data_IF_493681377464
#
_entry.id   IF_493681377464
#
_cell.length_a   1.000
_cell.length_b   1.000
_cell.length_c   1.000
_cell.angle_alpha   90.00
_cell.angle_beta   90.00
_cell.angle_gamma   90.00
#
_symmetry.space_group_name_H-M   'P 1'
#
loop_
_entity.id
_entity.type
_entity.pdbx_description
1 polymer ?
#
# COMPACT_ATOMS: atom_id res chain seq x y z
N UNK A 1 -5.40 12.65 -14.65
CA UNK A 1 -6.54 11.80 -13.38
C UNK A 1 -6.03 12.16 -12.40
N UNK A 2 -7.00 12.32 -11.93
CA UNK A 2 -6.53 12.34 -9.80
C UNK A 2 -6.73 10.70 -9.63
N UNK A 3 -5.37 10.88 -8.52
CA UNK A 3 -5.25 9.35 -8.29
C UNK A 3 -5.90 9.56 -6.74
N UNK A 4 -5.89 8.42 -6.31
CA UNK A 4 -6.61 8.51 -4.52
C UNK A 4 -4.82 8.63 -3.80
N UNK A 5 -3.66 8.93 -3.90
CA UNK A 5 -2.60 9.20 -3.34
C UNK A 5 -2.55 10.51 -3.91
N UNK A 6 -2.78 11.32 -4.87
CA UNK A 6 -3.34 12.87 -5.04
C UNK A 6 -4.29 13.54 -4.14
N UNK A 7 -4.99 12.67 -3.94
CA UNK A 7 -6.48 13.10 -2.94
C UNK A 7 -6.02 13.02 -1.34
N UNK A 8 -5.67 12.53 -1.28
CA UNK A 8 -4.94 12.03 0.25
C UNK A 8 -3.76 13.42 0.58
N UNK A 9 -2.91 13.34 -0.55
CA UNK A 9 -1.78 14.08 -0.47
C UNK A 9 -2.21 15.46 -0.22
N UNK A 10 -3.23 15.80 -0.63
CA UNK A 10 -3.62 17.58 -1.03
C UNK A 10 -4.71 17.46 0.20
N UNK A 11 -5.85 16.55 0.33
CA UNK A 11 -6.50 16.51 1.47
C UNK A 11 -6.24 16.42 3.20
N UNK A 12 -5.06 15.62 3.03
CA UNK A 12 -4.91 15.15 4.77
C UNK A 12 -5.62 13.61 4.97
N UNK A 13 -5.13 13.07 5.68
CA UNK A 13 -5.64 12.04 6.84
C UNK A 13 -6.99 12.64 7.15
N UNK A 14 -8.03 11.58 7.23
CA UNK A 14 -8.71 10.36 6.60
C UNK A 14 -8.94 11.04 5.08
N UNK A 15 -8.82 9.32 4.15
CA UNK A 15 -8.14 8.33 4.40
C UNK A 15 -6.64 8.01 3.85
N UNK A 16 -6.51 7.13 4.91
CA UNK A 16 -5.07 6.02 4.43
C UNK A 16 -5.16 5.07 3.48
N UNK A 17 -3.91 4.94 3.04
CA UNK A 17 -3.76 4.65 1.60
C UNK A 17 -2.48 3.29 1.58
N UNK A 18 -2.77 2.06 1.54
CA UNK A 18 -1.98 0.84 1.24
C UNK A 18 -1.91 0.67 -0.54
N UNK A 19 -0.68 1.30 -0.89
CA UNK A 19 -0.31 1.18 -2.75
C UNK A 19 0.42 0.08 -2.81
N UNK A 20 0.02 -0.92 -3.47
CA UNK A 20 0.21 -1.98 -4.23
C UNK A 20 0.95 -1.87 -5.58
N UNK A 21 2.05 -2.04 -5.79
CA UNK A 21 2.88 -2.26 -6.60
C UNK A 21 3.60 -3.27 -7.25
N UNK A 22 3.05 -4.13 -7.18
CA UNK A 22 3.50 -5.91 -7.62
C UNK A 22 3.60 -6.48 -9.00
N UNK A 23 3.43 -5.38 -10.24
CA UNK A 23 3.36 -5.92 -11.98
C UNK A 23 2.37 -6.75 -12.00
N UNK A 24 2.48 -7.95 -13.12
CA UNK A 24 1.41 -8.64 -13.25
C UNK A 24 1.66 -10.09 -12.24
N UNK A 25 1.26 -10.48 -11.29
CA UNK A 25 1.82 -11.69 -10.40
C UNK A 25 0.35 -12.41 -10.62
N UNK A 26 1.22 -13.78 -10.21
CA UNK A 26 -0.18 -15.05 -9.71
C UNK A 26 -0.96 -14.77 -8.37
N UNK A 27 -1.80 -15.09 -8.32
CA UNK A 27 -2.63 -15.09 -7.24
C UNK A 27 -1.98 -15.84 -6.30
N UNK A 28 -1.10 -16.89 -6.54
CA UNK A 28 -0.55 -17.38 -5.26
C UNK A 28 0.97 -16.50 -5.01
N UNK A 29 1.34 -16.14 -6.05
CA UNK A 29 2.39 -14.83 -6.10
C UNK A 29 2.01 -13.70 -4.61
N UNK A 30 0.86 -13.26 -5.48
CA UNK A 30 0.41 -12.14 -4.44
C UNK A 30 -0.32 -12.44 -3.36
N UNK A 31 -0.46 -13.10 -3.13
CA UNK A 31 -0.88 -14.06 -1.60
C UNK A 31 0.07 -14.24 -0.73
N UNK A 32 1.66 -14.41 -1.18
CA UNK A 32 2.72 -14.97 -0.51
C UNK A 32 3.20 -13.54 0.02
N UNK A 33 2.93 -12.83 -1.56
CA UNK A 33 3.67 -11.41 -1.22
C UNK A 33 2.92 -10.87 0.09
N UNK A 34 2.08 -10.21 0.00
CA UNK A 34 0.71 -10.17 0.88
C UNK A 34 1.19 -10.55 2.21
N UNK A 35 0.87 -11.92 2.63
CA UNK A 35 1.46 -12.69 3.59
C UNK A 35 2.54 -12.07 4.21
N UNK A 36 3.47 -11.83 3.56
CA UNK A 36 5.26 -11.65 3.96
C UNK A 36 4.92 -10.30 4.07
N UNK A 37 4.43 -9.18 3.47
CA UNK A 37 4.50 -7.64 3.90
C UNK A 37 3.32 -6.36 4.50
N UNK A 38 1.98 -7.05 4.58
CA UNK A 38 1.20 -6.86 4.73
C UNK A 38 0.76 -6.85 6.61
N UNK A 39 1.92 -7.22 7.06
CA UNK A 39 1.36 -7.57 8.88
C UNK A 39 2.77 -6.01 9.03
N UNK A 40 3.80 -5.86 8.19
CA UNK A 40 4.91 -4.88 8.45
C UNK A 40 3.95 -3.28 8.33
N UNK A 41 3.51 -3.20 6.82
CA UNK A 41 2.43 -1.62 6.17
C UNK A 41 1.13 -1.68 6.90
N UNK A 42 0.71 -3.01 7.46
CA UNK A 42 -1.07 -2.40 8.53
C UNK A 42 -0.08 -1.90 10.04
N UNK A 43 1.04 -1.85 10.22
CA UNK A 43 2.17 -1.48 11.23
C UNK A 43 1.91 0.11 11.81
N UNK A 44 2.94 0.63 10.19
CA UNK A 44 3.26 1.67 9.19
C UNK A 44 1.53 2.28 9.19
N UNK A 45 0.71 2.12 8.52
CA UNK A 45 -1.02 2.96 8.80
C UNK A 45 -1.43 2.73 9.79
N UNK A 46 -1.06 2.12 11.07
CA UNK A 46 -1.39 2.48 12.22
C UNK A 46 -0.76 3.28 13.40
N UNK A 47 0.29 3.76 12.57
CA UNK A 47 1.29 5.29 13.28
C UNK A 47 1.05 6.75 12.32
N UNK A 48 0.23 6.56 11.86
CA UNK A 48 -0.77 7.67 10.92
C UNK A 48 0.18 8.11 9.98
N UNK A 49 0.80 7.05 9.35
CA UNK A 49 1.44 7.15 7.60
C UNK A 49 0.52 7.47 7.17
N UNK A 50 0.39 8.36 6.16
CA UNK A 50 -0.89 9.22 4.85
C UNK A 50 -0.56 7.41 3.86
N UNK A 51 0.06 7.36 3.50
CA UNK A 51 -0.09 6.36 2.23
C UNK A 51 1.70 5.61 2.66
N UNK A 52 1.02 3.59 2.72
CA UNK A 52 2.10 2.97 2.65
C UNK A 52 2.32 2.20 1.53
N UNK A 53 3.81 1.95 1.04
CA UNK A 53 3.92 1.15 -0.51
C UNK A 53 3.93 -0.11 -0.27
N UNK A 54 3.60 -0.88 -0.71
CA UNK A 54 4.15 -2.41 -0.51
C UNK A 54 4.81 -2.84 -2.29
N UNK A 55 5.87 -3.33 -2.43
CA UNK A 55 6.35 -2.89 -3.86
C UNK A 55 6.77 -4.58 -3.83
N UNK A 56 7.10 -5.20 -4.69
CA UNK A 56 7.58 -6.54 -5.44
C UNK A 56 8.99 -6.11 -6.17
N UNK A 57 9.47 -4.89 -5.64
CA UNK A 57 10.53 -4.67 -6.55
C UNK A 57 11.78 -5.65 -5.67
N UNK A 58 12.35 -6.30 -6.89
CA UNK A 58 13.83 -7.06 -6.16
C UNK A 58 15.00 -5.86 -6.52
#
# INVERSE_FOLDING_TARGET
MIDFVDLVCRLGIPPQILWLTCGNVTNRNLHQLLNLTLPAALKQLRQAEMIVEISNRR
#
